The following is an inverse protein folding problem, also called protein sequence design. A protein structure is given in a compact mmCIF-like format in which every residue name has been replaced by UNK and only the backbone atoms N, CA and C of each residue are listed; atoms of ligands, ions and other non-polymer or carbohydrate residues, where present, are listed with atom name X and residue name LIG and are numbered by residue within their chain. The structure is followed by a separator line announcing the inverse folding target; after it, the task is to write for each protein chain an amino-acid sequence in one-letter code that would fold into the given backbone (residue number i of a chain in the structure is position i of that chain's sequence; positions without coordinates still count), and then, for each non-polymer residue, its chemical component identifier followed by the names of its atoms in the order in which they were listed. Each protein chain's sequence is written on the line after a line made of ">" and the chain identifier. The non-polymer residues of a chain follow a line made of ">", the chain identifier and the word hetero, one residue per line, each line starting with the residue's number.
data_IF_995581825958
#
_entry.id   IF_995581825958
#
_cell.length_a   1.000
_cell.length_b   1.000
_cell.length_c   1.000
_cell.angle_alpha   90.00
_cell.angle_beta   90.00
_cell.angle_gamma   90.00
#
_symmetry.space_group_name_H-M   'P 1'
#
loop_
_entity.id
_entity.type
_entity.pdbx_description
1 polymer ?
#
# COMPACT_ATOMS: atom_id res chain seq x y z
N UNK A 1 -32.06 -5.43 6.70
CA UNK A 1 -30.96 -4.85 6.72
C UNK A 1 -31.38 -3.71 5.22
N UNK A 2 -31.71 -2.81 5.13
CA UNK A 2 -31.61 -1.73 4.18
C UNK A 2 -30.56 -1.21 3.70
N UNK A 3 -30.00 -1.32 2.49
CA UNK A 3 -28.67 -0.83 1.94
C UNK A 3 -29.80 0.02 1.74
N UNK A 4 -29.42 1.54 2.07
CA UNK A 4 -30.33 2.44 1.43
C UNK A 4 -30.07 3.53 0.87
N UNK A 5 -28.69 3.53 0.22
CA UNK A 5 -28.39 3.70 -1.22
C UNK A 5 -27.68 3.33 -2.17
N UNK A 6 -27.30 1.74 -1.41
CA UNK A 6 -26.39 0.99 -2.73
C UNK A 6 -24.91 1.56 -2.76
N UNK A 7 -24.61 2.16 -1.95
CA UNK A 7 -23.21 2.44 -1.67
C UNK A 7 -21.94 1.65 -1.75
N UNK A 8 -20.75 1.26 -1.96
CA UNK A 8 -19.80 0.00 -1.32
C UNK A 8 -19.94 -0.21 -0.44
N UNK A 9 -20.04 1.39 0.62
CA UNK A 9 -19.54 1.11 2.21
C UNK A 9 -20.58 -0.29 2.61
N UNK A 10 -21.81 0.60 2.26
CA UNK A 10 -23.30 -0.82 3.17
C UNK A 10 -22.90 -1.60 2.89
N UNK A 11 -22.72 -2.18 0.89
CA UNK A 11 -22.79 -3.67 1.00
C UNK A 11 -21.17 -4.68 1.07
N UNK A 12 -20.09 -3.92 1.00
CA UNK A 12 -19.45 -4.48 2.01
C UNK A 12 -19.36 -4.78 3.29
N UNK A 13 -20.07 -3.54 4.36
CA UNK A 13 -19.97 -3.96 5.50
C UNK A 13 -21.30 -5.21 5.46
N UNK A 14 -22.51 -5.18 4.62
CA UNK A 14 -23.16 -6.28 4.85
C UNK A 14 -22.45 -7.65 4.73
N UNK A 15 -21.35 -7.85 3.65
CA UNK A 15 -20.99 -8.80 2.88
C UNK A 15 -19.46 -9.19 4.50
N UNK A 16 -19.95 -9.05 4.67
CA UNK A 16 -18.29 -8.77 5.64
C UNK A 16 -19.32 -9.18 7.05
N UNK A 17 -20.33 -8.29 7.80
CA UNK A 17 -21.03 -8.83 8.64
C UNK A 17 -21.62 -10.38 8.15
N UNK A 18 -21.64 -10.66 7.26
CA UNK A 18 -22.84 -12.37 6.88
C UNK A 18 -21.17 -13.17 6.86
N UNK A 19 -20.04 -12.83 5.77
CA UNK A 19 -19.02 -14.04 6.33
C UNK A 19 -18.31 -13.86 7.89
N UNK A 20 -18.79 -12.83 8.24
CA UNK A 20 -18.19 -13.38 9.95
C UNK A 20 -18.90 -14.13 10.98
N UNK A 21 -20.31 -14.11 10.72
CA UNK A 21 -21.61 -14.98 11.22
C UNK A 21 -21.06 -16.47 10.42
N UNK A 22 -21.11 -16.63 9.29
CA UNK A 22 -21.21 -17.45 8.37
C UNK A 22 -20.23 -17.76 7.82
N UNK A 23 -19.83 -19.10 7.74
CA UNK A 23 -17.97 -19.51 6.88
C UNK A 23 -19.05 -19.54 5.64
N UNK A 24 -18.24 -18.61 5.17
CA UNK A 24 -18.64 -18.39 3.46
C UNK A 24 -17.41 -18.70 2.74
N UNK A 25 -16.83 -18.75 1.19
CA UNK A 25 -15.40 -18.84 0.58
C UNK A 25 -14.38 -17.74 0.77
N UNK A 26 -15.24 -16.68 1.37
CA UNK A 26 -14.64 -14.96 2.02
C UNK A 26 -14.56 -14.93 2.97
N UNK A 27 -14.90 -15.87 3.68
CA UNK A 27 -14.74 -15.72 5.40
C UNK A 27 -13.23 -15.87 5.72
N UNK A 28 -12.44 -14.86 6.82
CA UNK A 28 -10.75 -15.63 7.08
C UNK A 28 -9.98 -14.58 6.58
N UNK A 29 -8.66 -14.70 6.57
CA UNK A 29 -7.58 -13.96 6.06
C UNK A 29 -6.91 -13.77 4.67
N UNK A 30 -7.74 -15.05 4.14
CA UNK A 30 -7.39 -15.52 3.36
C UNK A 30 -7.53 -14.98 1.72
N UNK A 31 -8.81 -14.43 1.85
CA UNK A 31 -9.57 -13.07 0.76
C UNK A 31 -8.70 -11.65 0.90
N UNK A 32 -8.53 -11.51 1.94
CA UNK A 32 -7.92 -10.42 2.26
C UNK A 32 -6.54 -9.67 2.06
N UNK A 33 -5.95 -11.24 1.61
CA UNK A 33 -4.70 -11.46 1.58
C UNK A 33 -4.52 -11.13 -0.33
N UNK A 34 -5.29 -11.95 -0.52
CA UNK A 34 -5.42 -12.47 -2.33
C UNK A 34 -6.43 -10.82 -3.01
N UNK A 35 -6.87 -10.31 -2.31
CA UNK A 35 -7.51 -9.02 -2.68
C UNK A 35 -5.95 -8.04 -2.89
N UNK A 36 -5.34 -8.35 -1.77
CA UNK A 36 -3.95 -7.13 -1.22
C UNK A 36 -3.18 -7.54 -2.36
N UNK A 37 -2.68 -8.51 -2.91
CA UNK A 37 -1.58 -9.06 -3.64
C UNK A 37 -2.27 -8.77 -5.35
N UNK A 38 -3.51 -8.95 -5.56
CA UNK A 38 -3.92 -8.72 -6.71
C UNK A 38 -4.06 -6.83 -6.95
N UNK A 39 -3.84 -6.98 -6.28
CA UNK A 39 -4.29 -4.95 -6.44
C UNK A 39 -2.72 -4.47 -6.43
N UNK A 40 -1.42 -4.79 -5.94
CA UNK A 40 -0.10 -5.01 -5.07
C UNK A 40 -0.63 -4.11 -3.79
N UNK A 41 -1.28 -4.29 -2.97
CA UNK A 41 -1.37 -3.73 -1.51
C UNK A 41 -0.52 -4.70 -0.61
N UNK A 42 0.08 -3.66 0.53
CA UNK A 42 0.69 -4.94 1.37
C UNK A 42 -0.35 -5.86 2.15
N UNK A 43 -0.29 -7.07 2.56
CA UNK A 43 -1.50 -7.94 2.88
C UNK A 43 -2.12 -7.93 4.20
N UNK A 44 -1.41 -6.78 4.89
CA UNK A 44 -2.24 -6.21 6.14
C UNK A 44 -3.23 -5.57 5.60
N UNK A 45 -3.98 -4.77 4.87
CA UNK A 45 -5.34 -4.19 4.77
C UNK A 45 -6.67 -4.78 4.26
N UNK A 46 -7.33 -4.65 4.60
CA UNK A 46 -8.93 -5.53 4.36
C UNK A 46 -9.61 -5.19 2.87
N UNK A 47 -9.61 -6.14 2.56
CA UNK A 47 -9.82 -6.58 1.37
C UNK A 47 -11.00 -5.08 1.06
N UNK A 48 -12.16 -4.28 1.97
CA UNK A 48 -12.94 -3.39 1.24
C UNK A 48 -12.46 -2.40 1.14
N UNK A 49 -10.86 -1.79 2.11
CA UNK A 49 -10.44 -0.74 2.00
C UNK A 49 -9.75 -0.65 0.55
N UNK A 50 -8.80 -2.08 0.05
CA UNK A 50 -8.19 -2.07 -1.27
C UNK A 50 -9.43 -1.80 -2.52
N UNK A 51 -10.38 -2.37 -2.64
CA UNK A 51 -11.24 -2.62 -3.33
C UNK A 51 -11.85 -0.78 -4.05
N UNK A 52 -12.19 -0.26 -2.69
CA UNK A 52 -12.68 1.24 -2.55
C UNK A 52 -11.46 1.98 -3.23
N UNK A 53 -10.14 1.91 -3.10
CA UNK A 53 -9.02 2.77 -2.93
C UNK A 53 -9.10 2.72 -4.62
N UNK A 54 -8.91 1.28 -5.05
CA UNK A 54 -8.95 1.03 -6.77
C UNK A 54 -9.84 1.53 -7.37
N UNK A 55 -11.06 1.77 -7.46
CA UNK A 55 -12.65 2.48 -7.82
C UNK A 55 -12.42 3.94 -8.01
N UNK A 56 -12.82 4.25 -8.79
CA UNK A 56 -13.43 5.90 -8.82
C UNK A 56 -14.57 6.39 -8.29
N UNK A 57 -15.69 5.24 -8.25
CA UNK A 57 -16.76 5.73 -7.55
C UNK A 57 -17.38 4.24 -7.01
N UNK A 58 -18.41 4.12 -6.76
CA UNK A 58 -19.19 3.38 -5.61
C UNK A 58 -19.41 2.08 -6.78
N UNK A 59 -20.26 2.43 -7.97
CA UNK A 59 -20.43 1.48 -9.28
C UNK A 59 -19.23 1.01 -9.33
N UNK A 60 -18.18 1.41 -9.48
CA UNK A 60 -17.09 0.49 -10.27
C UNK A 60 -16.54 -0.29 -9.01
N UNK A 61 -16.61 0.30 -7.77
CA UNK A 61 -15.89 -0.75 -6.63
C UNK A 61 -17.13 -1.90 -6.08
N UNK A 62 -18.17 -1.43 -6.42
CA UNK A 62 -19.20 -2.61 -6.14
C UNK A 62 -18.87 -3.83 -7.53
N UNK A 63 -19.11 -3.46 -8.75
CA UNK A 63 -18.33 -4.03 -9.76
C UNK A 63 -17.00 -4.53 -9.41
N UNK A 64 -16.52 -4.71 -9.01
CA UNK A 64 -14.47 -4.65 -9.05
C UNK A 64 -14.96 -6.14 -7.57
N UNK A 65 -15.93 -5.65 -6.65
CA UNK A 65 -15.96 -6.27 -5.42
C UNK A 65 -16.47 -7.97 -5.97
N UNK A 66 -17.43 -7.54 -6.98
CA UNK A 66 -18.66 -8.75 -7.46
C UNK A 66 -16.99 -9.53 -8.19
N UNK A 67 -16.42 -9.16 -8.94
CA UNK A 67 -15.86 -9.76 -10.13
C UNK A 67 -14.92 -10.55 -9.34
N UNK A 68 -13.94 -9.76 -8.18
CA UNK A 68 -13.22 -10.44 -7.36
C UNK A 68 -13.78 -11.07 -6.06
N UNK A 69 -14.61 -11.40 -5.66
CA UNK A 69 -15.05 -12.73 -5.17
C UNK A 69 -15.94 -13.92 -6.13
N UNK A 70 -16.04 -13.94 -7.27
CA UNK A 70 -16.60 -14.67 -8.18
C UNK A 70 -14.44 -15.31 -8.85
N UNK A 71 -13.96 -14.32 -9.01
CA UNK A 71 -12.41 -14.87 -9.30
C UNK A 71 -12.06 -16.00 -8.31
N UNK A 72 -11.80 -15.46 -7.15
CA UNK A 72 -11.62 -16.19 -6.00
C UNK A 72 -12.04 -17.50 -5.69
N UNK A 73 -13.69 -17.43 -5.73
CA UNK A 73 -14.07 -18.97 -5.39
C UNK A 73 -14.21 -19.40 -6.62
N UNK A 74 -13.86 -19.44 -7.98
CA UNK A 74 -13.66 -20.41 -9.20
C UNK A 74 -12.15 -20.64 -8.83
N UNK A 75 -11.29 -19.61 -7.63
CA UNK A 75 -9.70 -19.97 -8.06
C UNK A 75 -9.98 -21.32 -7.00
N UNK A 76 -10.36 -20.68 -5.96
CA UNK A 76 -10.61 -21.87 -4.42
C UNK A 76 -11.04 -23.97 -5.11
N UNK A 77 -11.71 -23.30 -5.62
CA UNK A 77 -12.01 -24.97 -6.60
C UNK A 77 -10.94 -25.74 -7.43
N UNK A 78 -10.22 -24.98 -7.91
CA UNK A 78 -8.86 -25.74 -8.66
C UNK A 78 -7.74 -26.07 -8.49
N UNK A 79 -7.44 -24.63 -7.51
CA UNK A 79 -5.67 -24.08 -6.51
C UNK A 79 -6.12 -24.37 -5.83
N UNK A 80 -4.73 -24.84 -4.45
CA UNK A 80 -4.89 -24.25 -3.35
C UNK A 80 -4.05 -22.97 -2.87
N UNK A 81 -4.38 -22.81 -1.57
CA UNK A 81 -3.79 -21.26 -0.79
C UNK A 81 -3.39 -20.80 -1.39
N UNK A 82 -1.35 -20.91 -1.51
CA UNK A 82 -0.52 -20.96 -1.84
C UNK A 82 -0.55 -20.70 -3.46
N UNK A 83 -0.62 -21.01 -4.25
CA UNK A 83 -0.94 -21.34 -5.51
C UNK A 83 -2.17 -20.04 -6.16
N UNK A 84 -3.16 -20.00 -5.28
CA UNK A 84 -3.75 -18.84 -5.67
C UNK A 84 -3.12 -17.72 -5.15
N UNK A 85 -2.35 -17.46 -4.02
CA UNK A 85 -1.43 -16.51 -3.72
C UNK A 85 -0.67 -15.88 -5.02
N UNK A 86 0.31 -17.06 -5.00
CA UNK A 86 0.88 -16.53 -5.89
C UNK A 86 0.57 -16.72 -7.75
N UNK A 87 -0.43 -16.90 -7.47
CA UNK A 87 -1.10 -16.71 -9.02
C UNK A 87 -1.95 -15.15 -8.61
N UNK A 88 -2.30 -15.02 -7.73
CA UNK A 88 -2.54 -12.76 -7.69
C UNK A 88 -1.62 -11.95 -7.42
N UNK A 89 -0.50 -12.62 -7.32
CA UNK A 89 1.20 -11.82 -7.45
C UNK A 89 1.47 -11.98 -9.20
N UNK A 90 1.37 -13.26 -9.71
CA UNK A 90 1.67 -13.22 -10.99
C UNK A 90 0.76 -12.21 -12.13
N UNK A 91 -0.10 -11.80 -11.35
CA UNK A 91 -1.41 -10.77 -12.24
C UNK A 91 -2.02 -9.55 -12.05
N UNK A 92 -0.94 -9.14 -10.74
CA UNK A 92 -0.85 -7.81 -10.55
C UNK A 92 0.49 -7.59 -11.33
N UNK A 93 -0.72 -6.13 -11.98
CA UNK A 93 0.05 -4.86 -12.66
C UNK A 93 1.37 -3.99 -11.70
N UNK A 94 2.09 -4.25 -11.35
CA UNK A 94 3.38 -4.49 -10.65
C UNK A 94 4.49 -3.08 -10.95
N UNK A 95 3.95 -3.08 -12.75
CA UNK A 95 5.56 -1.93 -13.28
C UNK A 95 5.67 -0.91 -12.11
N UNK A 96 6.88 -0.85 -11.26
CA UNK A 96 6.88 0.33 -10.60
C UNK A 96 7.68 1.61 -11.57
N UNK A 97 6.76 2.63 -11.26
CA UNK A 97 7.77 3.84 -12.21
C UNK A 97 8.82 4.12 -11.66
N UNK A 98 9.33 5.48 -11.97
CA UNK A 98 10.14 6.38 -11.27
C UNK A 98 10.22 7.10 -9.86
N UNK A 99 8.95 7.52 -9.62
CA UNK A 99 8.51 7.55 -8.48
C UNK A 99 8.54 6.97 -7.43
N UNK A 100 8.47 5.56 -7.61
CA UNK A 100 8.22 4.55 -6.75
C UNK A 100 9.90 3.90 -6.43
N UNK A 101 10.62 3.91 -7.84
CA UNK A 101 12.09 3.74 -6.87
C UNK A 101 12.58 4.72 -6.60
N UNK A 102 12.16 6.11 -6.84
CA UNK A 102 12.78 7.23 -6.15
C UNK A 102 12.71 7.01 -4.52
N UNK A 103 11.40 6.77 -4.06
CA UNK A 103 11.17 6.22 -3.00
C UNK A 103 11.51 4.94 -2.25
N UNK A 104 11.48 4.00 -3.11
CA UNK A 104 12.71 2.98 -2.14
C UNK A 104 13.75 2.83 -1.98
N UNK A 105 14.62 4.05 -3.10
CA UNK A 105 16.33 4.83 -2.28
C UNK A 105 16.09 5.72 -1.48
N UNK A 106 15.00 6.38 -1.04
CA UNK A 106 14.44 6.79 0.14
C UNK A 106 14.32 6.10 1.61
N UNK A 107 13.74 4.99 1.03
CA UNK A 107 13.36 3.96 2.40
C UNK A 107 14.29 3.39 2.81
N UNK A 108 15.57 2.97 1.66
CA UNK A 108 16.76 2.04 2.06
C UNK A 108 17.85 3.23 2.77
N UNK A 109 17.58 4.39 2.12
CA UNK A 109 18.44 5.72 2.94
C UNK A 109 18.05 5.86 4.39
N UNK A 110 17.28 5.90 4.58
CA UNK A 110 16.46 5.71 6.43
C UNK A 110 16.77 5.17 6.97
N UNK A 111 16.61 3.27 6.82
CA UNK A 111 17.21 2.57 7.15
C UNK A 111 19.45 2.90 7.80
N UNK A 112 19.93 3.20 6.86
CA UNK A 112 20.97 3.56 6.64
C UNK A 112 21.21 4.90 7.46
N UNK A 113 20.68 6.08 7.67
CA UNK A 113 21.05 7.47 8.48
C UNK A 113 21.65 7.66 7.71
N UNK A 114 21.68 7.74 5.90
CA UNK A 114 22.88 8.50 5.06
C UNK A 114 21.74 9.77 4.64
N UNK A 115 22.28 10.82 5.73
CA UNK A 115 21.73 12.01 5.38
C UNK A 115 22.38 12.42 3.91
N UNK A 116 23.30 12.26 3.11
CA UNK A 116 23.26 12.93 1.85
C UNK A 116 21.80 12.39 0.97
N UNK A 117 22.35 11.30 0.71
CA UNK A 117 21.12 10.45 0.01
C UNK A 117 19.36 10.87 0.69
N UNK A 118 19.28 10.62 1.81
CA UNK A 118 17.61 11.14 1.96
C UNK A 118 18.07 12.98 1.62
N UNK A 119 18.58 13.76 2.16
CA UNK A 119 18.73 15.12 1.76
C UNK A 119 18.69 15.59 0.41
N UNK A 120 18.88 14.86 -0.83
CA UNK A 120 18.59 14.92 -2.22
C UNK A 120 17.32 14.53 -2.64
N UNK A 121 16.82 13.56 -1.64
CA UNK A 121 15.36 12.73 -2.30
C UNK A 121 14.05 13.60 -1.47
N UNK A 122 14.50 14.27 -0.69
CA UNK A 122 12.85 14.71 -0.06
C UNK A 122 13.00 16.65 -0.60
N UNK A 123 11.65 16.84 -0.64
CA UNK A 123 10.95 18.25 -0.99
C UNK A 123 11.79 18.79 0.74
N UNK A 124 12.69 20.03 0.20
CA UNK A 124 13.10 21.26 1.17
C UNK A 124 12.65 21.00 2.91
N UNK A 125 13.17 20.83 3.88
CA UNK A 125 12.25 20.79 5.41
C UNK A 125 13.31 21.36 6.07
N UNK A 126 12.83 22.34 7.68
CA UNK A 126 13.28 22.54 8.10
C UNK A 126 13.78 21.78 9.48
N UNK A 127 13.69 20.47 9.57
CA UNK A 127 13.05 19.69 10.40
C UNK A 127 13.89 18.21 9.81
N UNK A 128 14.19 18.29 8.83
CA UNK A 128 14.83 17.16 7.71
C UNK A 128 15.96 16.15 8.96
N UNK A 129 16.52 16.80 9.86
CA UNK A 129 17.60 16.38 10.81
C UNK A 129 16.79 14.81 11.37
N UNK A 130 15.22 15.04 11.64
CA UNK A 130 14.99 14.26 12.17
C UNK A 130 14.59 13.00 11.39
N UNK A 131 15.26 12.71 10.35
CA UNK A 131 15.16 11.76 9.59
C UNK A 131 16.45 10.82 8.91
N UNK A 132 17.75 11.14 9.78
CA UNK A 132 18.47 10.98 9.64
C UNK A 132 19.00 10.52 11.16
N UNK A 133 18.13 10.80 12.07
CA UNK A 133 18.59 10.54 13.58
C UNK A 133 17.95 8.92 13.65
N UNK A 134 19.18 7.99 14.39
CA UNK A 134 18.23 6.41 14.35
C UNK A 134 19.20 5.43 12.99
N UNK A 135 20.03 5.05 13.16
CA UNK A 135 20.03 4.28 12.41
C UNK A 135 20.18 2.84 12.60
N UNK A 136 20.05 1.44 11.78
CA UNK A 136 20.34 0.66 12.18
C UNK A 136 21.86 0.09 12.06
N UNK A 137 22.29 -1.18 12.94
CA UNK A 137 23.45 -1.67 12.65
C UNK A 137 23.32 -2.19 10.98
N UNK A 138 24.47 -1.98 10.73
CA UNK A 138 24.43 -2.45 9.05
C UNK A 138 23.78 -4.26 8.79
N UNK A 139 23.77 -4.98 9.33
CA UNK A 139 23.48 -6.12 9.47
C UNK A 139 21.96 -6.16 9.23
N UNK A 140 21.47 -5.40 10.12
CA UNK A 140 19.83 -5.43 10.44
C UNK A 140 19.45 -4.42 9.13
N UNK A 141 20.31 -3.52 8.57
CA UNK A 141 20.13 -2.63 7.87
C UNK A 141 19.57 -3.68 6.36
N UNK A 142 20.88 -4.24 6.00
CA UNK A 142 20.62 -5.30 4.77
C UNK A 142 19.58 -5.80 4.74
N UNK A 143 19.69 -6.66 5.96
CA UNK A 143 18.02 -7.39 5.88
C UNK A 143 16.84 -6.74 5.61
N UNK A 144 16.95 -5.27 6.11
CA UNK A 144 15.33 -4.42 6.16
C UNK A 144 15.07 -4.43 4.95
N UNK A 145 16.59 -4.04 3.97
CA UNK A 145 16.26 -3.53 2.47
C UNK A 145 16.44 -4.88 2.05
N UNK A 146 16.26 -5.75 2.17
CA UNK A 146 16.20 -7.30 1.21
C UNK A 146 14.58 -7.59 1.64
N UNK A 147 14.04 -6.81 2.44
CA UNK A 147 12.68 -7.28 2.88
C UNK A 147 11.51 -5.85 2.18
N UNK A 148 12.00 -4.62 2.21
CA UNK A 148 11.74 -3.55 1.18
C UNK A 148 11.19 -3.72 -0.07
N UNK A 149 12.62 -4.78 -0.56
CA UNK A 149 13.22 -5.02 -1.98
C UNK A 149 11.80 -5.97 -2.99
N UNK A 150 11.36 -6.57 -1.76
CA UNK A 150 10.33 -7.98 -2.04
C UNK A 150 8.90 -7.27 -2.05
N UNK A 151 9.25 -6.11 -1.79
CA UNK A 151 7.15 -5.13 -1.35
C UNK A 151 7.04 -4.74 -2.85
N UNK A 152 5.62 -4.87 -2.98
CA UNK A 152 5.49 -3.97 -4.05
C UNK A 152 4.33 -2.95 -3.41
N UNK A 153 5.10 -1.20 -4.33
CA UNK A 153 4.51 -0.37 -4.04
C UNK A 153 3.18 0.23 -4.85
N UNK A 154 2.51 0.53 -4.29
CA UNK A 154 1.05 0.80 -5.06
C UNK A 154 0.65 2.55 -5.34
N UNK A 155 0.90 2.77 -6.27
CA UNK A 155 0.64 4.35 -6.63
C UNK A 155 -1.52 4.71 -6.29
N UNK A 156 -1.48 4.76 -5.49
CA UNK A 156 -3.01 5.10 -4.90
C UNK A 156 -3.54 6.57 -5.75
N UNK A 157 -2.78 7.42 -5.86
CA UNK A 157 -2.96 9.01 -6.70
C UNK A 157 -2.39 9.10 -7.55
N UNK A 158 -2.77 9.80 -8.32
CA UNK A 158 -1.34 10.60 -9.13
C UNK A 158 -2.83 11.46 -9.73
N UNK A 159 -2.65 13.10 -9.78
CA UNK A 159 -3.10 14.84 -9.74
C UNK A 159 -3.13 14.66 -11.68
N UNK A 160 -4.07 15.61 -11.58
CA UNK A 160 -4.37 15.72 -13.31
C UNK A 160 -3.25 16.19 -14.08
N UNK A 161 -2.39 16.80 -13.21
CA UNK A 161 -0.86 17.44 -13.95
C UNK A 161 0.20 16.26 -13.78
N UNK A 162 0.17 15.05 -13.46
CA UNK A 162 1.08 14.53 -12.86
C UNK A 162 1.75 14.61 -11.97
N UNK A 163 2.11 16.01 -11.71
CA UNK A 163 3.05 16.24 -10.82
C UNK A 163 3.24 16.01 -9.37
N UNK A 164 1.95 15.39 -8.84
CA UNK A 164 1.66 14.91 -7.22
C UNK A 164 1.19 13.54 -7.73
N UNK A 165 1.95 12.54 -6.89
CA UNK A 165 1.26 11.18 -6.37
C UNK A 165 1.34 10.43 -5.52
N UNK A 166 0.62 9.79 -4.52
CA UNK A 166 0.60 9.35 -3.90
C UNK A 166 0.68 7.61 -3.56
N UNK A 167 1.50 7.24 -3.21
CA UNK A 167 2.02 5.48 -2.96
C UNK A 167 1.50 5.10 -1.48
N UNK A 168 1.79 3.83 -1.72
CA UNK A 168 1.35 3.24 -0.69
C UNK A 168 1.92 1.83 -0.27
N UNK A 169 2.75 1.54 0.45
CA UNK A 169 3.80 0.41 0.78
C UNK A 169 3.72 0.27 2.03
N UNK A 170 4.26 -1.19 2.16
CA UNK A 170 4.10 -2.08 4.05
C UNK A 170 4.89 -1.36 4.25
N UNK A 171 5.12 -1.32 5.95
CA UNK A 171 5.96 -0.48 6.90
C UNK A 171 5.78 0.73 7.36
N UNK A 172 4.83 1.30 6.46
CA UNK A 172 4.52 2.88 6.44
C UNK A 172 3.10 2.96 7.13
N UNK A 173 2.33 3.43 7.64
CA UNK A 173 0.83 3.52 8.36
C UNK A 173 0.24 4.84 7.59
N UNK A 174 0.66 5.30 6.63
CA UNK A 174 -0.02 6.46 6.35
C UNK A 174 0.87 5.97 4.55
N UNK A 175 -0.02 7.16 3.18
CA UNK A 175 -0.14 6.93 2.15
C UNK A 175 1.49 7.86 1.97
N UNK A 176 2.43 7.93 1.84
CA UNK A 176 3.75 8.49 1.24
C UNK A 176 3.41 9.54 -0.39
N UNK A 177 3.62 10.77 -0.21
CA UNK A 177 3.23 11.75 -0.74
C UNK A 177 4.42 12.06 -1.62
N UNK A 178 4.42 11.88 -3.69
CA UNK A 178 6.08 12.33 -3.76
C UNK A 178 5.77 13.39 -5.08
N UNK A 179 6.57 14.56 -4.83
CA UNK A 179 6.16 15.58 -5.46
C UNK A 179 7.39 15.66 -6.30
N UNK A 180 6.98 16.00 -7.87
CA UNK A 180 8.06 16.31 -9.16
C UNK A 180 8.24 17.64 -9.32
N UNK A 181 9.37 18.17 -8.71
CA UNK A 181 10.30 19.56 -8.49
C UNK A 181 11.67 19.56 -9.56
N UNK A 182 11.54 20.11 -10.08
CA UNK A 182 12.52 20.45 -11.66
C UNK A 182 12.76 19.83 -11.83
N UNK A 183 12.03 18.76 -12.42
CA UNK A 183 11.90 17.49 -13.20
C UNK A 183 12.70 16.51 -12.32
N UNK A 184 12.73 16.34 -10.89
CA UNK A 184 12.76 15.26 -10.37
C UNK A 184 11.80 15.01 -9.36
N UNK A 185 11.69 13.54 -9.06
CA UNK A 185 10.53 13.17 -8.10
C UNK A 185 11.34 13.25 -6.52
N UNK A 186 10.46 14.09 -5.61
CA UNK A 186 11.30 14.07 -4.16
C UNK A 186 9.99 13.34 -3.51
N UNK A 187 10.57 12.94 -2.44
CA UNK A 187 9.80 12.18 -1.22
C UNK A 187 8.92 13.98 -0.44
N UNK A 188 7.63 14.07 -0.45
CA UNK A 188 6.96 14.83 0.56
C UNK A 188 7.37 14.06 2.23
N UNK A 189 7.95 14.65 3.10
CA UNK A 189 8.48 14.07 4.02
C UNK A 189 7.92 14.27 5.40
N UNK A 190 7.29 15.37 4.98
CA UNK A 190 6.27 16.10 6.45
C UNK A 190 5.98 15.18 7.64
N UNK A 191 4.93 14.58 6.94
CA UNK A 191 4.65 13.24 8.32
C UNK A 191 5.40 12.12 8.66
N UNK A 192 6.30 11.99 7.52
CA UNK A 192 7.30 11.13 8.22
C UNK A 192 7.82 11.38 9.72
N UNK A 193 8.26 13.10 9.52
CA UNK A 193 8.82 13.96 10.72
C UNK A 193 8.29 13.91 11.59
N UNK A 194 6.69 14.43 11.65
CA UNK A 194 5.61 14.61 12.26
C UNK A 194 5.88 12.88 12.92
N UNK A 195 5.76 12.22 12.47
CA UNK A 195 5.23 10.47 12.92
C UNK A 195 7.08 10.02 13.77
N UNK A 196 8.32 10.80 13.78
CA UNK A 196 9.62 11.39 14.52
C UNK A 196 9.25 11.71 15.56
N UNK A 197 8.55 12.84 15.51
CA UNK A 197 8.71 13.94 16.36
C UNK A 197 7.62 13.45 17.97
N UNK A 198 6.83 12.80 17.21
CA UNK A 198 5.29 12.00 18.33
C UNK A 198 6.56 10.64 18.91
N UNK A 199 6.69 10.38 18.01
CA UNK A 199 7.35 8.96 18.89
C UNK A 199 9.07 8.95 19.71
N UNK A 200 9.78 10.76 19.37
CA UNK A 200 10.64 10.79 20.20
C UNK A 200 10.32 11.78 21.60
N UNK A 201 9.24 12.36 21.75
CA UNK A 201 8.99 12.37 23.30
C UNK A 201 8.87 11.56 24.26
N UNK A 202 9.64 11.09 24.16
CA UNK A 202 9.66 9.91 25.73
C UNK A 202 10.55 9.64 26.24
#
# INVERSE_FOLDING_TARGET
>A
MYCLESTFNEISAFINGYSFVKKTPISGTDFHRFVCLKNSFPTNYIWSYVIKTCAKNDEEAVSLMKNTILEFCELKNRMNEDEIMQFAIDNAKTKEGEPEKVFRKFDNALLKGDKKVIQSLIVDNEKADLLWIGNYPKCVAEQLSDLSDGQSIKRIYESENGQNIKILTSGWPFPIEMILENGEWKVNADKIIELRTENNCA
#
